data_IF_106014685221
#
_entry.id   IF_106014685221
#
_cell.length_a   1.000
_cell.length_b   1.000
_cell.length_c   1.000
_cell.angle_alpha   90.00
_cell.angle_beta   90.00
_cell.angle_gamma   90.00
#
_symmetry.space_group_name_H-M   'P 1'
#
loop_
_entity.id
_entity.type
_entity.pdbx_description
1 polymer ?
#
# COMPACT_ATOMS: atom_id res chain seq x y z
N UNK A 1 15.24 -9.66 3.60
CA UNK A 1 14.55 -9.29 4.49
C UNK A 1 14.84 -8.20 5.01
N UNK A 2 14.85 -6.95 4.68
CA UNK A 2 14.91 -5.60 5.24
C UNK A 2 14.81 -5.73 6.95
N UNK A 3 15.33 -4.55 7.98
CA UNK A 3 14.96 -4.50 9.35
C UNK A 3 13.96 -4.14 9.69
N UNK A 4 13.16 -3.56 9.14
CA UNK A 4 11.55 -3.58 9.41
C UNK A 4 11.11 -3.99 9.40
N UNK A 5 11.12 -5.28 7.89
CA UNK A 5 10.14 -6.43 8.13
C UNK A 5 10.15 -7.52 9.49
N UNK A 6 11.43 -7.42 9.73
CA UNK A 6 12.15 -8.36 11.57
C UNK A 6 11.27 -7.23 12.48
N UNK A 7 11.08 -6.62 12.12
CA UNK A 7 10.04 -5.41 14.01
C UNK A 7 8.79 -5.82 13.49
N UNK A 8 8.02 -5.82 12.21
CA UNK A 8 6.94 -6.21 11.55
C UNK A 8 6.23 -7.23 12.06
N UNK A 9 7.50 -8.01 11.69
CA UNK A 9 6.96 -9.67 11.91
C UNK A 9 6.63 -10.25 10.68
N UNK A 10 6.41 -9.44 9.93
CA UNK A 10 6.40 -10.46 8.01
C UNK A 10 6.46 -9.18 7.06
N UNK A 11 7.13 -9.62 5.67
CA UNK A 11 7.22 -8.55 4.77
C UNK A 11 6.24 -7.58 4.61
N UNK A 12 6.73 -6.37 4.26
CA UNK A 12 5.83 -5.59 3.36
C UNK A 12 5.02 -6.30 2.48
N UNK A 13 5.55 -6.65 1.32
CA UNK A 13 4.55 -6.66 0.15
C UNK A 13 3.88 -8.06 0.83
N UNK A 14 2.72 -8.17 -0.12
CA UNK A 14 1.37 -8.91 -0.43
C UNK A 14 2.38 -10.25 -0.64
N UNK A 15 1.93 -11.47 0.15
CA UNK A 15 2.90 -12.65 -0.57
C UNK A 15 2.50 -13.04 -2.12
N UNK A 16 3.41 -13.97 -2.77
CA UNK A 16 3.31 -13.97 -4.27
C UNK A 16 1.91 -14.33 -5.03
N UNK A 17 1.40 -15.03 -4.47
CA UNK A 17 0.01 -15.60 -5.19
C UNK A 17 -1.01 -13.94 -5.54
N UNK A 18 -0.99 -13.08 -4.16
CA UNK A 18 -1.64 -11.96 -3.90
C UNK A 18 -0.95 -10.89 -5.54
N UNK A 19 0.55 -11.01 -5.00
CA UNK A 19 1.49 -10.38 -5.63
C UNK A 19 0.82 -10.39 -7.88
N UNK A 20 0.28 -12.15 -7.61
CA UNK A 20 0.42 -12.47 -9.27
C UNK A 20 -1.08 -12.03 -9.73
N UNK A 21 -1.81 -11.50 -8.94
CA UNK A 21 -3.48 -10.95 -9.32
C UNK A 21 -2.95 -9.30 -9.54
N UNK A 22 -2.10 -8.18 -9.08
CA UNK A 22 -2.01 -7.23 -9.26
C UNK A 22 -1.53 -6.85 -10.67
N UNK A 23 -2.80 -6.15 -11.39
CA UNK A 23 -2.38 -5.32 -12.71
C UNK A 23 -1.54 -4.63 -12.73
N UNK A 24 -0.25 -4.93 -13.84
CA UNK A 24 0.79 -3.83 -13.97
C UNK A 24 0.35 -2.70 -13.89
N UNK A 25 1.22 -1.91 -13.80
CA UNK A 25 0.88 -0.22 -14.25
C UNK A 25 0.30 -0.01 -15.56
N UNK A 26 -0.89 0.63 -15.56
CA UNK A 26 -1.69 1.21 -16.67
C UNK A 26 -2.41 0.39 -16.80
N UNK A 27 -2.29 -0.97 -16.94
CA UNK A 27 -2.82 -1.79 -17.02
C UNK A 27 -4.64 -1.83 -17.38
N UNK A 28 -5.02 -1.46 -16.22
CA UNK A 28 -6.46 -0.48 -15.92
C UNK A 28 -6.32 0.67 -16.09
N UNK A 29 -6.16 1.24 -17.06
CA UNK A 29 -6.47 2.58 -17.34
C UNK A 29 -7.77 2.98 -18.19
N UNK A 30 -8.37 3.69 -17.94
CA UNK A 30 -9.88 4.15 -18.70
C UNK A 30 -10.84 3.56 -17.70
N UNK A 31 -10.46 2.92 -16.51
CA UNK A 31 -11.56 1.97 -15.81
C UNK A 31 -11.25 3.13 -14.41
N UNK A 32 -12.97 3.08 -14.01
CA UNK A 32 -13.07 4.35 -13.20
C UNK A 32 -12.62 4.28 -11.69
N UNK A 33 -12.51 5.01 -11.08
CA UNK A 33 -11.56 4.84 -9.67
C UNK A 33 -12.20 4.09 -8.62
N UNK A 34 -13.19 4.38 -8.62
CA UNK A 34 -14.19 3.02 -7.78
C UNK A 34 -14.57 2.27 -8.22
N UNK A 35 -14.10 1.60 -9.24
CA UNK A 35 -14.05 0.24 -9.68
C UNK A 35 -12.97 -0.59 -9.96
N UNK A 36 -11.78 0.46 -9.70
CA UNK A 36 -10.52 0.00 -9.64
C UNK A 36 -10.13 -1.14 -8.35
N UNK A 37 -9.76 -2.48 -8.42
CA UNK A 37 -9.68 -3.00 -7.64
C UNK A 37 -8.56 -2.57 -6.24
N UNK A 38 -8.73 -2.89 -5.43
CA UNK A 38 -7.41 -2.40 -4.27
C UNK A 38 -7.06 -4.06 -4.13
N UNK A 39 -5.38 -4.25 -4.39
CA UNK A 39 -5.06 -5.59 -3.32
C UNK A 39 -4.53 -5.82 -2.29
N UNK A 40 -4.19 -4.26 -1.98
CA UNK A 40 -3.28 -4.15 -0.50
C UNK A 40 -3.30 -2.76 0.22
N UNK A 41 -3.39 -2.49 1.37
CA UNK A 41 -3.61 -1.76 2.04
C UNK A 41 -2.40 -1.54 2.68
N UNK A 42 -1.69 -0.21 3.01
CA UNK A 42 -0.42 0.02 4.04
C UNK A 42 -1.14 0.84 4.36
N UNK A 43 -0.27 1.15 5.63
CA UNK A 43 -0.97 2.43 7.02
C UNK A 43 0.55 2.41 7.71
N UNK A 44 0.64 3.95 8.14
CA UNK A 44 1.64 4.29 9.47
C UNK A 44 0.92 5.51 9.71
N UNK A 45 0.22 5.83 11.26
CA UNK A 45 -0.47 6.69 11.90
C UNK A 45 -1.85 6.70 11.08
N UNK A 46 -2.05 7.58 10.68
CA UNK A 46 -3.13 8.12 10.41
C UNK A 46 -3.03 8.14 8.26
N UNK A 47 -1.78 7.51 8.31
CA UNK A 47 -1.68 8.03 6.62
C UNK A 47 -2.03 6.75 6.08
N UNK A 48 -2.56 6.24 4.48
CA UNK A 48 -3.15 5.39 4.43
C UNK A 48 -2.50 5.27 2.84
N UNK A 49 -2.07 4.14 2.10
CA UNK A 49 -1.47 3.99 0.95
C UNK A 49 -2.89 2.35 0.45
N UNK A 50 -3.66 2.34 -0.82
CA UNK A 50 -3.70 1.63 -1.48
C UNK A 50 -3.82 1.24 -3.09
N UNK A 51 -2.93 -0.11 -2.59
CA UNK A 51 -2.25 -0.06 -3.86
C UNK A 51 -3.51 -1.29 -5.04
N UNK A 52 -3.61 -0.36 -6.37
CA UNK A 52 -4.22 -0.76 -7.46
C UNK A 52 -3.54 -1.39 -8.52
N UNK A 53 -2.69 -1.00 -8.96
CA UNK A 53 -1.47 -1.43 -9.69
C UNK A 53 0.22 -1.63 -8.97
N UNK A 54 1.05 -2.33 -9.38
CA UNK A 54 2.28 -2.61 -9.21
C UNK A 54 3.16 -3.26 -10.62
N UNK A 55 4.76 -2.71 -10.10
CA UNK A 55 5.25 -3.18 -11.82
C UNK A 55 6.00 -4.17 -11.05
N UNK A 56 5.63 -4.59 -10.16
CA UNK A 56 6.42 -5.60 -9.30
C UNK A 56 7.64 -6.19 -8.92
N UNK A 57 8.37 -5.00 -9.27
CA UNK A 57 9.43 -4.43 -8.26
C UNK A 57 9.55 -3.32 -7.08
N UNK A 58 8.76 -1.96 -7.47
CA UNK A 58 9.12 -0.85 -6.61
C UNK A 58 7.94 -0.14 -6.50
N UNK A 59 7.22 0.10 -7.62
CA UNK A 59 6.59 1.20 -8.25
C UNK A 59 5.23 0.62 -8.06
N UNK A 60 4.51 1.18 -7.31
CA UNK A 60 2.75 1.15 -7.13
C UNK A 60 1.92 2.01 -7.67
N UNK A 61 0.41 2.23 -8.18
CA UNK A 61 -0.17 3.12 -8.51
C UNK A 61 -1.36 2.65 -7.52
N UNK A 62 -2.05 3.95 -7.45
CA UNK A 62 -3.15 3.49 -5.95
C UNK A 62 -3.44 5.20 -5.43
N UNK A 63 -4.63 5.18 -4.47
CA UNK A 63 -4.69 6.17 -3.18
C UNK A 63 -4.19 6.32 -2.18
N UNK A 64 -4.19 7.20 -2.03
CA UNK A 64 -3.17 7.94 -0.90
C UNK A 64 -3.44 8.84 -0.52
N UNK A 65 -3.52 8.72 1.05
CA UNK A 65 -4.34 10.00 2.02
C UNK A 65 -2.88 9.83 2.97
N UNK A 66 -2.39 10.90 3.06
CA UNK A 66 -1.45 11.56 3.95
C UNK A 66 -1.85 11.62 5.54
N UNK A 67 -3.17 11.25 5.66
CA UNK A 67 -3.73 11.86 7.33
C UNK A 67 -3.60 13.63 7.31
N UNK A 68 -3.57 14.20 5.86
CA UNK A 68 -3.80 15.73 6.14
C UNK A 68 -5.16 16.18 4.98
N UNK A 69 -6.45 15.67 4.98
CA UNK A 69 -7.24 15.95 4.25
C UNK A 69 -7.41 15.79 3.10
N UNK A 70 -6.37 15.91 2.03
CA UNK A 70 -6.06 15.49 0.69
C UNK A 70 -5.52 14.66 -0.07
N UNK A 71 -6.32 13.23 0.12
CA UNK A 71 -6.15 12.13 -0.52
C UNK A 71 -6.09 12.17 -1.86
N UNK A 72 -5.18 11.59 -2.94
CA UNK A 72 -5.16 11.86 -4.21
C UNK A 72 -4.77 9.84 -5.05
N UNK A 73 -5.12 10.14 -6.18
CA UNK A 73 -4.58 9.02 -6.73
C UNK A 73 -3.10 9.39 -7.05
N UNK A 74 -2.46 8.59 -7.29
CA UNK A 74 -0.90 8.23 -7.50
C UNK A 74 -0.24 7.52 -7.45
N UNK A 75 1.00 7.80 -7.89
CA UNK A 75 2.15 6.61 -7.92
C UNK A 75 2.95 6.64 -6.46
N UNK A 76 3.28 6.00 -5.45
CA UNK A 76 4.19 5.77 -4.55
C UNK A 76 4.93 4.67 -4.43
N UNK A 77 6.16 5.08 -3.69
CA UNK A 77 7.40 3.88 -3.90
C UNK A 77 7.12 2.78 -2.97
N UNK A 78 6.96 1.60 -2.87
CA UNK A 78 6.81 0.33 -1.96
C UNK A 78 8.58 0.57 -0.89
N UNK A 79 9.38 0.92 -1.99
CA UNK A 79 11.04 0.53 -1.16
C UNK A 79 10.72 1.68 -0.50
N UNK A 80 10.41 3.15 -0.54
CA UNK A 80 10.33 4.39 0.43
C UNK A 80 9.62 4.24 1.71
N UNK A 81 8.04 3.33 1.26
CA UNK A 81 7.11 2.83 2.46
C UNK A 81 8.33 1.85 3.27
N UNK A 82 8.30 0.85 2.82
CA UNK A 82 9.39 -0.25 3.66
C UNK A 82 10.55 0.37 4.41
N UNK A 83 11.32 1.07 4.03
CA UNK A 83 12.03 1.84 4.61
C UNK A 83 12.25 2.75 5.52
N UNK A 84 10.82 3.80 5.44
CA UNK A 84 9.97 4.40 6.74
C UNK A 84 9.86 3.73 7.63
N UNK A 85 11.08 4.36 8.43
CA UNK A 85 11.44 4.09 10.31
C UNK A 85 12.03 5.21 10.71
N UNK A 86 10.97 5.77 11.86
CA UNK A 86 11.10 6.81 12.41
C UNK A 86 10.91 6.14 14.13
N UNK A 87 11.54 7.02 14.57
CA UNK A 87 11.97 6.56 16.18
C UNK A 87 11.01 7.38 16.99
N UNK A 88 10.11 7.63 17.43
CA UNK A 88 9.19 8.90 18.40
C UNK A 88 9.43 7.89 19.85
N UNK A 89 9.60 9.19 20.80
CA UNK A 89 9.86 8.63 22.45
C UNK A 89 10.61 7.27 22.48
N UNK A 90 11.14 6.54 21.91
CA UNK A 90 11.67 5.48 21.93
C UNK A 90 11.09 4.09 21.41
N UNK A 91 9.52 4.59 20.61
CA UNK A 91 9.08 3.71 20.02
C UNK A 91 8.97 3.92 18.35
N UNK A 92 9.13 2.60 17.95
CA UNK A 92 9.96 2.42 16.29
C UNK A 92 8.13 2.65 15.89
N UNK A 93 8.26 3.56 14.75
CA UNK A 93 7.07 4.03 13.75
C UNK A 93 7.61 3.61 11.94
N UNK A 94 6.52 2.50 11.74
CA UNK A 94 7.08 2.24 10.46
C UNK A 94 5.91 2.39 9.46
N UNK A 95 5.72 2.02 8.38
CA UNK A 95 4.27 1.45 7.81
C UNK A 95 3.96 -0.41 7.92
N UNK A 96 2.92 0.06 8.07
CA UNK A 96 2.23 -1.69 8.51
C UNK A 96 1.36 -1.84 7.11
N UNK A 97 1.38 -3.56 7.05
CA UNK A 97 0.25 -4.15 5.45
C UNK A 97 -0.87 -4.41 6.73
N UNK A 98 -2.02 -4.47 6.17
CA UNK A 98 -3.00 -5.29 6.54
C UNK A 98 -3.13 -6.67 5.97
N UNK A 99 -3.15 -7.46 7.05
CA UNK A 99 -3.03 -8.46 6.71
C UNK A 99 -4.06 -9.43 6.66
N UNK A 100 -5.20 -8.80 6.95
CA UNK A 100 -6.53 -8.85 6.66
C UNK A 100 -7.38 -8.56 5.57
N UNK A 101 -6.86 -7.53 4.81
CA UNK A 101 -7.43 -6.86 3.70
C UNK A 101 -7.64 -8.24 2.44
N UNK A 102 -8.97 -7.70 2.06
CA UNK A 102 -9.37 -8.64 1.02
C UNK A 102 -9.59 -8.09 0.06
N UNK A 103 -9.49 -8.02 -0.88
CA UNK A 103 -9.15 -7.32 -2.29
C UNK A 103 -10.31 -7.35 -2.72
N UNK A 104 -11.00 -5.58 -3.12
CA UNK A 104 -12.39 -4.73 -3.66
C UNK A 104 -11.91 -4.18 -4.30
N UNK A 105 -13.33 -3.76 -5.18
CA UNK A 105 -13.02 -2.27 -4.91
C UNK A 105 -13.44 -1.23 -4.69
N UNK A 106 -12.28 0.21 -5.20
CA UNK A 106 -12.21 1.05 -4.23
C UNK A 106 -13.86 1.76 -3.50
N UNK A 107 -14.52 1.81 -3.93
CA UNK A 107 -15.71 2.73 -3.95
C UNK A 107 -16.32 1.70 -2.97
N UNK A 108 -15.86 0.27 -2.83
CA UNK A 108 -16.60 -0.65 -1.22
C UNK A 108 -15.42 -0.58 -0.19
N UNK A 109 -14.51 0.42 -0.44
CA UNK A 109 -13.56 0.41 0.99
C UNK A 109 -13.90 2.05 1.82
N UNK A 110 -14.58 1.54 2.91
CA UNK A 110 -14.59 2.39 4.06
C UNK A 110 -13.42 2.80 4.62
N UNK A 111 -13.32 4.51 4.52
CA UNK A 111 -11.87 4.87 4.98
C UNK A 111 -12.30 5.82 6.30
#
# INVERSE_FOLDING_TARGET
MKATDALRGHTLLPPADVLAQVPALYATDGVRVEEKLIHARFYCGAATWLMAEFDGEQLAFGYCDLGLGFPEWGYFSIQELHELLVVKEGIPIYVERDLAFVARPFGAIRQ
#
